data_IF_378400236268
#
_entry.id   IF_378400236268
#
_cell.length_a   1.000
_cell.length_b   1.000
_cell.length_c   1.000
_cell.angle_alpha   90.00
_cell.angle_beta   90.00
_cell.angle_gamma   90.00
#
_symmetry.space_group_name_H-M   'P 1'
#
loop_
_entity.id
_entity.type
_entity.pdbx_description
1 polymer ?
#
# COMPACT_ATOMS: atom_id res chain seq x y z
N UNK A 1 13.39 -18.34 -5.54
CA UNK A 1 12.65 -19.36 -4.71
C UNK A 1 11.50 -18.87 -4.40
N UNK A 2 10.83 -17.63 -3.62
CA UNK A 2 9.58 -17.53 -3.34
C UNK A 2 8.46 -18.51 -3.94
N UNK A 3 8.54 -18.41 -5.73
CA UNK A 3 8.04 -18.57 -7.03
C UNK A 3 8.18 -20.25 -6.84
N UNK A 4 9.19 -21.07 -6.80
CA UNK A 4 9.72 -21.58 -6.68
C UNK A 4 8.60 -22.67 -5.24
N UNK A 5 9.03 -22.28 -4.24
CA UNK A 5 7.86 -22.41 -3.26
C UNK A 5 6.75 -22.64 -3.38
N UNK A 6 6.09 -21.38 -3.35
CA UNK A 6 4.68 -20.83 -4.11
C UNK A 6 4.18 -22.26 -4.77
N UNK A 7 5.15 -22.85 -5.58
CA UNK A 7 4.37 -24.03 -7.00
C UNK A 7 4.82 -25.45 -6.57
N UNK A 8 5.90 -25.89 -5.93
CA UNK A 8 6.23 -27.07 -5.18
C UNK A 8 5.97 -27.02 -3.97
N UNK A 9 6.18 -28.88 -3.74
CA UNK A 9 5.92 -29.32 -2.15
C UNK A 9 7.49 -29.77 -1.49
N UNK A 10 8.02 -30.35 -2.65
CA UNK A 10 9.66 -30.28 -2.46
C UNK A 10 10.27 -29.90 -3.55
N UNK A 11 10.98 -28.76 -3.06
CA UNK A 11 12.02 -27.75 -3.76
C UNK A 11 13.39 -27.98 -3.14
N UNK A 12 13.83 -27.69 -4.48
CA UNK A 12 15.37 -27.55 -5.30
C UNK A 12 15.73 -26.47 -5.17
N UNK A 13 16.32 -25.62 -4.97
CA UNK A 13 16.58 -24.20 -5.53
C UNK A 13 18.24 -23.76 -5.47
N UNK A 14 18.67 -23.58 -6.11
CA UNK A 14 20.18 -22.64 -6.19
C UNK A 14 20.02 -21.53 -6.85
N UNK A 15 21.01 -20.42 -5.76
CA UNK A 15 21.05 -19.01 -6.43
C UNK A 15 22.33 -18.58 -5.53
N UNK A 16 23.18 -17.58 -5.70
CA UNK A 16 24.00 -16.82 -5.35
C UNK A 16 24.11 -15.82 -4.08
N UNK A 17 22.99 -15.74 -3.32
CA UNK A 17 22.56 -14.76 -2.15
C UNK A 17 22.50 -15.89 -0.60
N UNK A 18 21.75 -17.07 -1.10
CA UNK A 18 21.80 -17.74 0.07
C UNK A 18 22.17 -19.32 -0.21
N UNK A 19 22.56 -19.96 0.82
CA UNK A 19 22.65 -21.46 0.25
C UNK A 19 22.25 -22.49 -0.55
N UNK A 20 21.98 -23.16 -1.20
CA UNK A 20 21.27 -24.08 -1.80
C UNK A 20 19.86 -24.60 -1.11
N UNK A 21 19.14 -25.34 -1.22
CA UNK A 21 18.20 -26.31 -0.93
C UNK A 21 18.09 -27.23 -2.17
N UNK A 22 18.17 -28.66 -1.15
CA UNK A 22 17.86 -29.89 -2.14
C UNK A 22 16.99 -30.62 -1.44
N UNK A 23 15.73 -30.93 -2.04
CA UNK A 23 14.40 -31.66 -1.88
C UNK A 23 13.79 -31.31 -0.62
N UNK A 24 13.34 -29.94 -0.37
CA UNK A 24 13.15 -29.71 1.02
C UNK A 24 11.48 -29.49 0.86
N UNK A 25 11.19 -29.91 2.07
CA UNK A 25 8.98 -30.08 1.84
C UNK A 25 9.01 -28.70 2.69
N UNK A 26 8.00 -28.34 2.28
CA UNK A 26 7.57 -27.04 2.36
C UNK A 26 6.12 -26.63 2.71
N UNK A 27 5.72 -26.67 4.12
CA UNK A 27 4.54 -27.34 4.57
C UNK A 27 4.16 -26.10 5.75
N UNK A 28 3.26 -25.87 6.37
CA UNK A 28 1.87 -26.10 5.68
C UNK A 28 1.77 -25.74 4.23
N UNK A 29 0.95 -26.55 3.91
CA UNK A 29 0.19 -26.31 2.21
C UNK A 29 -0.37 -24.94 1.96
N UNK A 30 -0.74 -23.97 1.28
CA UNK A 30 -2.13 -23.33 1.04
C UNK A 30 -3.34 -24.35 0.43
N UNK A 31 -4.45 -23.94 1.32
CA UNK A 31 -6.12 -24.52 0.55
C UNK A 31 -6.00 -24.45 -0.78
N UNK A 32 -5.71 -23.32 -1.59
CA UNK A 32 -5.84 -23.36 -3.06
C UNK A 32 -4.92 -23.62 -3.83
N UNK A 33 -3.69 -23.99 -3.56
CA UNK A 33 -2.84 -24.91 -4.15
C UNK A 33 -1.54 -23.33 -3.81
N UNK A 34 -1.65 -22.25 -3.96
CA UNK A 34 -1.04 -21.08 -4.10
C UNK A 34 -1.04 -19.97 -3.31
N UNK A 35 -0.24 -19.30 -3.21
CA UNK A 35 -0.74 -18.10 -2.05
C UNK A 35 -0.34 -16.88 -3.17
N UNK A 36 -1.50 -15.86 -3.01
CA UNK A 36 -1.16 -14.63 -3.91
C UNK A 36 0.10 -14.09 -3.79
N UNK A 37 1.04 -13.22 -4.47
CA UNK A 37 2.53 -13.08 -4.48
C UNK A 37 2.00 -11.63 -4.71
N UNK A 38 2.76 -10.59 -4.09
CA UNK A 38 2.85 -9.45 -4.53
C UNK A 38 4.14 -8.68 -4.30
N UNK A 39 4.22 -7.88 -5.09
CA UNK A 39 5.45 -7.11 -4.85
C UNK A 39 5.49 -5.51 -4.71
N UNK A 40 5.97 -5.73 -3.43
CA UNK A 40 5.78 -4.53 -2.66
C UNK A 40 6.75 -3.29 -2.80
N UNK A 41 6.77 -2.08 -3.20
CA UNK A 41 7.68 -0.87 -3.68
C UNK A 41 7.64 0.51 -3.00
N UNK A 42 8.62 1.09 -2.38
CA UNK A 42 8.11 2.43 -1.77
C UNK A 42 9.06 3.25 -3.31
N UNK A 43 8.77 3.14 -4.76
CA UNK A 43 8.66 4.01 -5.42
C UNK A 43 10.22 3.28 -6.46
N UNK A 44 10.42 2.67 -6.14
CA UNK A 44 11.46 1.99 -7.16
C UNK A 44 10.98 1.58 -8.30
N UNK A 45 11.44 2.77 -9.84
CA UNK A 45 11.36 2.12 -11.09
C UNK A 45 12.01 0.54 -11.57
N UNK A 46 12.96 0.11 -10.92
CA UNK A 46 13.66 -1.24 -11.08
C UNK A 46 13.26 -2.38 -10.79
N UNK A 47 12.36 -2.27 -9.15
CA UNK A 47 11.29 -2.58 -8.43
C UNK A 47 10.09 -2.85 -9.48
N UNK A 48 8.90 -1.62 -10.26
CA UNK A 48 8.46 -1.76 -10.69
C UNK A 48 8.57 -2.53 -11.89
N UNK A 49 9.54 -1.93 -12.83
CA UNK A 49 9.88 -3.08 -13.85
C UNK A 49 9.43 -4.64 -14.01
N UNK A 50 10.51 -4.86 -12.95
CA UNK A 50 10.98 -6.30 -11.96
C UNK A 50 9.26 -7.10 -11.81
N UNK A 51 8.31 -6.29 -11.52
CA UNK A 51 7.32 -6.73 -10.51
C UNK A 51 6.26 -7.09 -12.21
N UNK A 52 6.02 -6.42 -13.23
CA UNK A 52 5.56 -6.56 -14.68
C UNK A 52 6.58 -7.62 -15.02
N UNK A 53 7.69 -7.71 -15.32
CA UNK A 53 8.15 -8.75 -15.86
C UNK A 53 7.98 -10.03 -15.89
N UNK A 54 7.53 -10.21 -13.93
CA UNK A 54 7.34 -11.43 -13.82
C UNK A 54 5.68 -11.69 -13.49
N UNK A 55 5.12 -10.88 -14.04
CA UNK A 55 3.42 -10.95 -14.04
C UNK A 55 3.37 -10.88 -12.67
N UNK A 56 3.74 -10.50 -11.88
CA UNK A 56 3.23 -10.11 -10.42
C UNK A 56 2.54 -8.50 -10.06
N UNK A 57 1.41 -9.02 -9.26
CA UNK A 57 0.59 -7.64 -9.25
C UNK A 57 2.11 -6.46 -7.98
N UNK A 58 1.53 -5.47 -8.39
CA UNK A 58 2.23 -4.26 -7.62
C UNK A 58 1.89 -3.70 -6.62
N UNK A 59 2.97 -3.75 -4.96
CA UNK A 59 1.78 -2.40 -4.26
C UNK A 59 2.88 -1.48 -3.97
N UNK A 60 2.40 -0.24 -4.05
CA UNK A 60 2.88 0.48 -4.05
C UNK A 60 2.86 1.01 -2.47
N UNK A 61 4.15 1.57 -1.83
CA UNK A 61 4.23 2.09 -0.22
C UNK A 61 3.70 3.60 -0.55
N UNK A 62 3.31 4.31 -0.26
CA UNK A 62 3.08 5.84 -0.65
C UNK A 62 3.09 6.62 0.84
N UNK A 63 4.12 6.72 1.30
CA UNK A 63 4.25 6.96 3.06
C UNK A 63 4.34 8.89 3.28
N UNK A 64 5.00 9.78 1.88
CA UNK A 64 5.66 10.60 2.05
C UNK A 64 5.38 11.25 0.26
N UNK A 65 5.02 12.82 -0.10
CA UNK A 65 5.16 13.06 -0.89
C UNK A 65 3.55 13.41 -1.77
N UNK A 66 3.47 13.54 -3.07
CA UNK A 66 2.33 13.33 -3.65
C UNK A 66 2.42 12.45 -4.20
N UNK A 67 1.01 11.45 -3.95
CA UNK A 67 0.98 10.06 -4.42
C UNK A 67 0.48 10.20 -6.25
N UNK A 68 0.70 10.81 -6.27
CA UNK A 68 0.10 11.33 -8.14
C UNK A 68 1.57 10.82 -8.89
N UNK A 69 2.51 11.01 -8.02
CA UNK A 69 3.58 10.98 -8.71
C UNK A 69 4.45 9.90 -8.75
N UNK A 70 3.53 8.75 -8.25
CA UNK A 70 3.32 7.03 -8.49
C UNK A 70 3.10 6.85 -10.15
N UNK A 71 2.27 7.65 -10.47
CA UNK A 71 1.79 7.55 -11.92
C UNK A 71 2.82 6.89 -13.22
N UNK A 72 3.50 7.34 -13.28
CA UNK A 72 4.78 6.77 -14.26
C UNK A 72 5.19 5.61 -13.92
N UNK A 73 5.41 5.07 -12.22
CA UNK A 73 6.05 4.06 -12.04
C UNK A 73 4.74 2.72 -12.62
N UNK A 74 3.85 3.02 -12.00
CA UNK A 74 2.48 2.54 -12.53
C UNK A 74 2.71 1.95 -14.36
N UNK A 75 2.51 3.05 -15.11
CA UNK A 75 2.91 2.91 -16.14
C UNK A 75 3.80 2.07 -16.75
N UNK A 76 5.55 2.15 -16.06
CA UNK A 76 6.45 1.31 -16.26
C UNK A 76 6.16 -0.33 -16.22
N UNK A 77 5.41 -0.22 -14.89
CA UNK A 77 5.20 -1.50 -14.26
C UNK A 77 3.45 -2.20 -15.32
N UNK A 78 3.12 -1.74 -15.70
CA UNK A 78 2.16 -1.93 -17.10
C UNK A 78 2.92 -2.40 -18.29
N UNK A 79 3.58 -1.71 -18.71
CA UNK A 79 4.55 -1.51 -20.15
C UNK A 79 5.33 -2.67 -20.31
N UNK A 80 5.87 -3.25 -18.76
CA UNK A 80 6.50 -4.03 -18.30
C UNK A 80 6.23 -5.44 -18.83
N UNK A 81 5.08 -5.51 -18.13
CA UNK A 81 4.34 -6.75 -17.82
C UNK A 81 3.93 -7.09 -19.72
N UNK A 82 3.51 -5.99 -20.16
CA UNK A 82 3.12 -6.40 -21.32
C UNK A 82 4.19 -6.51 -22.77
N UNK A 83 5.45 -5.56 -22.28
CA UNK A 83 6.19 -6.77 -23.64
C UNK A 83 6.92 -7.98 -22.78
N UNK A 84 6.76 -8.28 -21.39
CA UNK A 84 6.80 -9.65 -20.78
C UNK A 84 6.05 -10.60 -21.28
N UNK A 85 5.02 -10.24 -22.08
CA UNK A 85 3.72 -11.18 -22.62
C UNK A 85 3.04 -11.06 -20.89
N UNK A 86 2.60 -10.82 -19.98
CA UNK A 86 1.56 -10.66 -19.28
C UNK A 86 0.82 -9.43 -19.66
N UNK A 87 -1.02 -10.15 -19.63
CA UNK A 87 -1.90 -9.53 -19.21
C UNK A 87 -2.95 -10.04 -18.91
N UNK A 88 -4.10 -9.34 -18.43
CA UNK A 88 -5.16 -10.34 -17.59
C UNK A 88 -5.64 -9.32 -15.54
N UNK A 89 -6.29 -9.98 -15.52
CA UNK A 89 -6.78 -9.59 -14.34
C UNK A 89 -5.60 -9.75 -12.97
N UNK A 90 -4.40 -9.96 -13.50
CA UNK A 90 -3.30 -10.13 -12.41
C UNK A 90 -2.43 -8.98 -12.23
N UNK A 91 -2.22 -8.43 -13.44
CA UNK A 91 -1.83 -7.29 -13.91
C UNK A 91 -2.49 -6.24 -12.79
N UNK A 92 -2.20 -5.91 -11.53
CA UNK A 92 -2.83 -5.36 -10.63
C UNK A 92 -1.77 -4.25 -9.40
N UNK A 93 -2.37 -3.52 -9.66
CA UNK A 93 -1.67 -2.01 -9.00
C UNK A 93 -2.57 -1.90 -7.41
N UNK A 94 -1.88 -2.11 -6.54
CA UNK A 94 -2.30 -1.30 -5.17
C UNK A 94 -1.36 -0.75 -4.32
N UNK A 95 -2.64 0.34 -3.33
CA UNK A 95 -1.64 1.75 -2.70
C UNK A 95 -1.59 0.97 -1.34
N UNK A 96 -0.71 1.23 -0.39
CA UNK A 96 -0.90 1.42 1.05
C UNK A 96 -0.32 2.70 1.56
N UNK A 97 -1.05 3.57 2.43
CA UNK A 97 -1.26 4.43 2.85
C UNK A 97 -1.52 4.88 4.28
N UNK A 98 -0.92 5.75 4.80
CA UNK A 98 -1.20 5.83 6.09
C UNK A 98 -2.89 6.60 5.84
N UNK A 99 -3.33 6.29 7.25
CA UNK A 99 -4.77 7.65 7.38
C UNK A 99 -5.40 6.69 8.34
N UNK A 100 -6.37 7.43 8.73
CA UNK A 100 -7.48 7.70 9.52
C UNK A 100 -8.84 8.47 9.98
N UNK A 101 -10.08 7.60 9.44
CA UNK A 101 -11.06 8.15 9.15
C UNK A 101 -11.44 8.62 10.62
N UNK A 102 -12.49 9.82 10.97
CA UNK A 102 -13.68 10.24 11.88
C UNK A 102 -14.42 10.77 11.40
N UNK A 103 -15.09 11.26 12.25
CA UNK A 103 -16.69 11.88 11.80
C UNK A 103 -16.46 13.67 11.37
N UNK A 104 -15.45 13.63 12.13
CA UNK A 104 -14.80 15.24 10.91
C UNK A 104 -13.32 14.98 10.79
N UNK A 105 -12.65 15.96 9.93
CA UNK A 105 -10.89 15.86 8.83
C UNK A 105 -10.22 16.83 10.43
N UNK A 106 -10.91 17.29 11.45
CA UNK A 106 -10.18 17.90 12.36
C UNK A 106 -10.10 16.87 13.66
N UNK A 107 -11.40 16.05 13.97
CA UNK A 107 -10.78 14.84 14.56
C UNK A 107 -9.63 13.78 14.26
N UNK A 108 -10.12 13.60 13.03
CA UNK A 108 -8.94 12.79 12.35
C UNK A 108 -7.93 13.42 12.86
N UNK A 109 -7.13 14.22 12.14
CA UNK A 109 -5.91 14.91 12.10
C UNK A 109 -5.44 15.25 13.85
N UNK A 110 -6.19 15.39 14.53
CA UNK A 110 -6.32 15.04 16.25
C UNK A 110 -5.82 14.35 17.05
N UNK A 111 -6.54 13.13 16.16
CA UNK A 111 -6.17 11.62 16.81
C UNK A 111 -4.80 11.00 15.92
N UNK A 112 -5.00 11.08 14.83
CA UNK A 112 -3.98 10.26 14.04
C UNK A 112 -2.20 11.19 14.57
N UNK A 113 -2.36 12.39 15.17
CA UNK A 113 -1.20 13.45 14.48
C UNK A 113 0.00 12.71 16.09
N UNK A 114 -0.54 12.03 17.72
CA UNK A 114 0.63 11.43 18.39
C UNK A 114 0.94 10.23 17.74
N UNK A 115 0.11 9.33 17.18
CA UNK A 115 1.07 7.89 16.97
C UNK A 115 1.59 8.65 15.68
N UNK A 116 1.42 9.24 14.82
CA UNK A 116 2.34 10.25 13.61
C UNK A 116 3.83 10.31 14.28
N UNK A 117 3.58 11.14 15.10
CA UNK A 117 4.66 11.98 16.28
C UNK A 117 5.49 10.95 16.26
N UNK A 118 4.95 10.45 17.08
CA UNK A 118 6.13 8.97 18.06
C UNK A 118 6.30 8.17 17.08
N UNK A 119 6.14 7.42 15.93
CA UNK A 119 6.56 7.22 14.62
C UNK A 119 7.65 7.73 14.14
N UNK A 120 7.54 8.68 13.52
CA UNK A 120 8.54 10.05 13.18
C UNK A 120 9.84 10.05 14.12
N UNK A 121 9.24 10.21 15.05
CA UNK A 121 10.52 10.36 16.26
C UNK A 121 11.26 8.81 16.63
N UNK A 122 10.58 7.75 16.73
CA UNK A 122 11.29 6.49 16.49
C UNK A 122 12.08 6.53 15.24
N UNK A 123 11.76 6.82 14.24
CA UNK A 123 12.68 6.22 12.71
C UNK A 123 13.37 7.37 12.58
N UNK A 124 13.38 8.96 12.96
CA UNK A 124 14.26 9.61 13.04
C UNK A 124 15.86 9.15 13.86
N UNK A 125 15.49 8.27 14.85
CA UNK A 125 16.66 7.89 15.50
C UNK A 125 17.14 6.83 14.89
N UNK A 126 16.58 5.97 14.23
CA UNK A 126 17.05 4.46 13.75
C UNK A 126 17.02 4.81 11.96
N UNK A 127 16.68 5.24 11.80
CA UNK A 127 16.94 5.55 9.91
C UNK A 127 17.09 7.02 9.35
N UNK A 128 17.48 8.53 10.72
CA UNK A 128 17.97 9.20 10.18
C UNK A 128 17.14 10.69 9.63
N UNK A 129 15.47 10.15 9.98
CA UNK A 129 14.28 10.76 9.35
C UNK A 129 14.57 12.47 10.05
N UNK A 130 13.97 13.53 9.25
CA UNK A 130 13.85 14.74 10.49
C UNK A 130 13.06 14.53 11.33
N UNK A 131 13.04 15.07 12.36
CA UNK A 131 12.53 15.54 13.32
C UNK A 131 11.08 15.56 13.09
N UNK A 132 10.05 15.40 13.73
CA UNK A 132 8.85 15.65 13.49
C UNK A 132 8.21 16.84 13.61
N UNK A 133 7.65 17.50 12.31
CA UNK A 133 6.93 19.00 12.45
C UNK A 133 5.84 19.08 12.01
N UNK A 134 4.90 19.83 12.87
CA UNK A 134 3.80 20.04 12.54
C UNK A 134 3.51 20.55 11.48
N UNK A 135 3.87 21.70 10.77
CA UNK A 135 3.88 21.74 9.38
C UNK A 135 3.90 20.56 8.34
N UNK A 136 4.93 19.82 8.20
CA UNK A 136 5.07 18.72 7.79
C UNK A 136 4.30 17.43 7.93
N UNK A 137 3.41 17.62 8.94
CA UNK A 137 2.23 16.71 9.00
C UNK A 137 0.84 16.89 8.24
N UNK A 138 0.75 18.12 8.32
CA UNK A 138 -0.08 18.80 8.05
C UNK A 138 -0.07 19.00 6.71
N UNK A 139 1.07 19.19 6.06
CA UNK A 139 1.59 19.22 4.45
C UNK A 139 1.07 17.79 4.12
N UNK A 140 1.34 16.32 4.56
CA UNK A 140 1.08 15.36 4.07
C UNK A 140 -0.39 14.60 4.04
N UNK A 141 -1.33 15.40 5.47
CA UNK A 141 -2.25 15.05 5.74
C UNK A 141 -3.38 15.99 4.57
N UNK A 142 -3.13 17.00 4.02
CA UNK A 142 -4.30 17.77 3.27
C UNK A 142 -3.68 16.99 1.62
N UNK A 143 -4.62 17.51 0.68
CA UNK A 143 -4.16 17.04 -0.70
C UNK A 143 -2.94 18.19 -0.80
N UNK A 144 -1.90 17.72 -2.08
CA UNK A 144 -1.98 16.49 -2.23
C UNK A 144 -1.20 15.47 -1.51
N UNK A 145 -1.15 15.67 -0.41
CA UNK A 145 -0.06 14.63 0.36
C UNK A 145 -0.47 13.32 0.87
N UNK A 146 0.12 12.88 0.73
CA UNK A 146 0.11 11.08 0.90
C UNK A 146 -0.72 10.93 2.21
N UNK A 147 -1.30 11.36 3.37
CA UNK A 147 -1.95 11.10 4.16
C UNK A 147 -3.62 11.08 4.15
N UNK A 148 -4.07 9.72 4.01
CA UNK A 148 -5.73 9.51 3.98
C UNK A 148 -6.44 10.06 5.22
N UNK A 149 -5.82 11.09 5.67
CA UNK A 149 -6.24 11.77 7.43
C UNK A 149 -7.75 12.67 7.18
N UNK A 150 -8.72 12.01 7.51
CA UNK A 150 -9.92 13.18 7.45
C UNK A 150 -11.69 12.47 7.49
N UNK A 151 -12.63 13.06 6.94
CA UNK A 151 -13.99 12.35 7.23
C UNK A 151 -14.10 11.88 5.84
N UNK A 152 -15.50 10.91 6.06
CA UNK A 152 -15.23 9.99 5.15
C UNK A 152 -15.68 10.55 3.68
N UNK A 153 -16.06 11.77 3.06
CA UNK A 153 -16.04 12.78 1.95
C UNK A 153 -14.97 13.03 1.28
N UNK A 154 -13.76 13.31 1.86
CA UNK A 154 -12.67 13.98 1.96
C UNK A 154 -11.67 12.75 1.34
N UNK A 155 -11.99 11.48 1.99
CA UNK A 155 -11.03 10.41 2.14
C UNK A 155 -11.25 9.47 0.77
N UNK A 156 -12.50 9.73 0.69
CA UNK A 156 -13.22 8.65 -0.34
C UNK A 156 -13.02 9.79 -2.12
N UNK A 157 -13.26 11.00 -1.68
CA UNK A 157 -12.68 11.75 -2.45
C UNK A 157 -10.87 11.67 -3.30
N UNK A 158 -9.88 11.40 -2.38
CA UNK A 158 -8.81 11.40 -2.68
C UNK A 158 -8.23 10.18 -3.23
N UNK A 159 -8.84 8.76 -2.92
CA UNK A 159 -9.03 7.59 -2.78
C UNK A 159 -9.10 7.55 -4.57
N UNK A 160 -10.08 8.44 -5.14
CA UNK A 160 -10.89 8.16 -6.38
C UNK A 160 -9.87 8.64 -7.26
N UNK A 161 -9.26 10.71 -6.90
CA UNK A 161 -8.60 10.92 -7.29
C UNK A 161 -6.86 10.46 -7.63
N UNK A 162 -6.88 9.86 -6.82
CA UNK A 162 -5.26 8.30 -7.06
C UNK A 162 -5.54 7.37 -8.02
N UNK A 163 -7.08 7.23 -7.96
CA UNK A 163 -7.37 6.05 -8.78
C UNK A 163 -7.13 6.23 -10.22
N UNK A 164 -7.72 7.48 -10.57
CA UNK A 164 -8.11 8.16 -11.83
C UNK A 164 -5.84 8.18 -13.01
N UNK A 165 -4.87 7.79 -11.15
CA UNK A 165 -3.84 8.90 -11.82
C UNK A 165 -3.03 6.97 -12.14
N UNK A 166 -3.36 5.99 -10.82
CA UNK A 166 -2.99 4.85 -10.94
C UNK A 166 -3.65 3.60 -11.58
N UNK A 167 -4.86 4.02 -11.59
CA UNK A 167 -5.80 2.81 -11.92
C UNK A 167 -5.59 1.68 -10.71
N UNK A 168 -5.36 1.84 -9.52
CA UNK A 168 -5.04 0.92 -8.73
C UNK A 168 -6.60 0.25 -8.37
N UNK A 169 -6.31 -1.35 -8.33
CA UNK A 169 -7.54 -2.18 -7.71
C UNK A 169 -7.64 -2.08 -6.06
N UNK A 170 -7.12 -1.79 -5.40
CA UNK A 170 -7.20 -2.03 -3.88
C UNK A 170 -6.00 -0.62 -3.12
N UNK A 171 -6.53 -0.27 -1.78
CA UNK A 171 -6.30 0.81 -1.20
C UNK A 171 -6.47 0.40 0.01
N UNK A 172 -5.22 0.03 0.39
CA UNK A 172 -4.79 0.04 2.30
C UNK A 172 -4.89 1.28 2.90
N UNK A 173 -4.97 1.69 4.36
CA UNK A 173 -4.74 2.41 4.98
C UNK A 173 -4.12 1.63 6.32
N UNK A 174 -3.14 2.27 6.70
CA UNK A 174 -2.41 1.50 8.05
C UNK A 174 -2.82 3.00 8.90
N UNK A 175 -3.75 2.59 9.99
CA UNK A 175 -4.22 3.12 10.89
C UNK A 175 -3.59 3.79 11.82
N UNK A 176 -3.23 2.34 12.40
CA UNK A 176 -2.49 2.28 13.81
C UNK A 176 -0.77 2.73 13.49
N UNK A 177 -0.24 3.37 13.39
CA UNK A 177 1.15 3.89 13.84
C UNK A 177 1.61 3.68 15.35
N UNK A 178 1.05 3.12 16.04
CA UNK A 178 1.14 2.80 17.28
C UNK A 178 1.29 3.48 18.74
N UNK A 179 -0.36 3.14 19.37
CA UNK A 179 -1.01 3.64 20.28
C UNK A 179 -1.77 4.14 20.17
N UNK A 180 -2.64 3.51 18.81
CA UNK A 180 -4.07 4.08 18.90
C UNK A 180 -4.96 3.63 20.06
N UNK A 181 -5.84 4.40 20.52
CA UNK A 181 -6.79 3.75 21.31
C UNK A 181 -7.75 2.79 20.68
N UNK A 182 -8.31 1.83 21.40
CA UNK A 182 -8.60 0.50 20.10
C UNK A 182 -9.91 0.95 19.97
N UNK A 183 -10.81 2.08 20.82
CA UNK A 183 -11.83 2.07 20.33
C UNK A 183 -12.12 3.39 18.93
N UNK A 184 -11.34 4.53 18.82
CA UNK A 184 -10.64 5.18 18.02
C UNK A 184 -10.52 4.12 16.39
N UNK A 185 -9.63 3.17 17.19
CA UNK A 185 -9.08 2.48 15.87
C UNK A 185 -10.77 1.64 15.39
N UNK A 186 -11.11 1.45 15.96
CA UNK A 186 -12.74 0.43 15.75
C UNK A 186 -13.70 1.42 15.03
N UNK A 187 -14.03 2.30 15.55
CA UNK A 187 -14.57 3.52 14.59
C UNK A 187 -14.06 4.18 13.40
N UNK A 188 -12.71 4.04 13.62
CA UNK A 188 -12.18 4.32 12.13
C UNK A 188 -12.50 3.38 11.06
N UNK A 189 -12.39 1.97 11.27
CA UNK A 189 -12.27 0.55 10.66
C UNK A 189 -14.22 0.78 10.23
N UNK A 190 -14.94 0.99 11.34
CA UNK A 190 -16.39 1.15 10.84
C UNK A 190 -16.82 2.13 9.71
N UNK A 191 -16.35 3.30 9.90
CA UNK A 191 -16.52 4.63 8.69
C UNK A 191 -15.70 4.21 7.32
N UNK A 192 -14.35 3.50 7.66
CA UNK A 192 -13.70 3.00 6.08
C UNK A 192 -14.76 2.00 5.57
N UNK A 193 -15.53 1.00 6.21
CA UNK A 193 -16.07 0.06 5.69
C UNK A 193 -17.52 0.26 5.21
N UNK A 194 -18.24 1.62 5.90
CA UNK A 194 -20.01 1.72 6.03
C UNK A 194 -19.68 3.03 5.32
N UNK A 195 -18.53 4.17 5.54
CA UNK A 195 -19.15 5.25 4.69
C UNK A 195 -18.15 4.80 3.53
N UNK A 196 -16.29 5.27 3.48
CA UNK A 196 -15.73 5.57 2.90
C UNK A 196 -15.88 4.36 1.35
N UNK A 197 -16.03 3.20 1.86
CA UNK A 197 -15.91 2.43 0.94
C UNK A 197 -16.95 2.22 -0.40
N UNK A 198 -18.38 2.30 0.22
CA UNK A 198 -19.67 2.85 -0.41
C UNK A 198 -19.66 4.09 -1.43
N UNK A 199 -18.79 5.05 -0.70
CA UNK A 199 -19.01 6.54 -1.50
C UNK A 199 -17.78 6.13 -3.00
N UNK A 200 -16.74 5.61 -2.48
CA UNK A 200 -15.73 4.96 -4.07
C UNK A 200 -16.24 4.77 -4.95
N UNK A 201 -17.20 3.67 -4.31
CA UNK A 201 -17.77 2.83 -5.17
C UNK A 201 -18.88 4.13 -5.83
N UNK A 202 -19.41 4.74 -5.61
CA UNK A 202 -20.98 5.33 -6.24
C UNK A 202 -19.68 6.29 -7.04
N UNK A 203 -18.87 6.96 -6.56
CA UNK A 203 -18.19 7.91 -7.77
C UNK A 203 -17.29 7.52 -8.38
N UNK A 204 -16.90 5.67 -8.02
CA UNK A 204 -16.17 5.66 -9.67
C UNK A 204 -17.33 4.83 -10.85
N UNK A 205 -18.54 4.73 -10.27
CA UNK A 205 -19.38 4.08 -10.97
C UNK A 205 -19.87 5.37 -11.84
N UNK A 206 -19.31 6.71 -11.55
CA UNK A 206 -20.35 8.16 -12.21
C UNK A 206 -18.95 8.62 -13.18
N UNK A 207 -18.13 8.35 -12.87
CA UNK A 207 -17.04 8.13 -13.90
C UNK A 207 -17.00 7.40 -15.02
#
# INVERSE_FOLDING_TARGET
>A
LLLAVNESTDVTWRGTVRPPIDGVSVVPRPVNGRLPIWIGTGGSAPSSARAGRLGLPVSYGIIGGAPQNFAPLAKLYRTSAERAGHRGPDIKVSVAAFGLIAPTKSEALERFYPGWRNMHTVMGTRRGWPAPDDRAYLAQAHAPGAYYVGDPDDVAARIVDLHSHLGHARHFLQMDLGGLPQDVFLESLTLLATEVKPRVERLLAAA
#
